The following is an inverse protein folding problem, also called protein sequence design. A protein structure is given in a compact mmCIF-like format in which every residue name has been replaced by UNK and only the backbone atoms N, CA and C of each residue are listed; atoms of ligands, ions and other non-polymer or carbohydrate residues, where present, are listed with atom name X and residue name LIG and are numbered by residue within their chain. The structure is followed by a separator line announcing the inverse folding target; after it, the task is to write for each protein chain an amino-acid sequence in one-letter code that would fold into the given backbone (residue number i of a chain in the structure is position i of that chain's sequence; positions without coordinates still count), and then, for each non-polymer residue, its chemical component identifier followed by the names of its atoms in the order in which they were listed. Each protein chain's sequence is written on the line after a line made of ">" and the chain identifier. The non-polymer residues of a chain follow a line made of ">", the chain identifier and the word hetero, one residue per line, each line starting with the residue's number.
data_IF_403240905194
#
_entry.id   IF_403240905194
#
_cell.length_a   1.000
_cell.length_b   1.000
_cell.length_c   1.000
_cell.angle_alpha   90.00
_cell.angle_beta   90.00
_cell.angle_gamma   90.00
#
_symmetry.space_group_name_H-M   'P 1'
#
loop_
_entity.id
_entity.type
_entity.pdbx_description
1 polymer ?
#
# COMPACT_ATOMS: atom_id res chain seq x y z
N UNK A 1 -23.24 1.07 59.80
CA UNK A 1 -22.13 0.74 58.09
C UNK A 1 -22.06 1.64 57.34
N UNK A 2 -21.16 2.12 57.20
CA UNK A 2 -21.29 3.51 56.17
C UNK A 2 -21.48 3.20 55.17
N UNK A 3 -22.42 3.72 54.85
CA UNK A 3 -23.52 3.77 53.46
C UNK A 3 -22.53 3.65 52.15
N UNK A 4 -21.70 4.09 51.87
CA UNK A 4 -20.40 4.52 51.14
C UNK A 4 -19.27 3.51 50.63
N UNK A 5 -19.18 2.93 49.54
CA UNK A 5 -18.18 2.24 48.86
C UNK A 5 -17.71 3.06 47.57
N UNK A 6 -16.86 3.67 46.86
CA UNK A 6 -15.36 3.78 45.92
C UNK A 6 -15.74 2.84 45.13
N UNK A 7 -16.11 2.69 43.80
CA UNK A 7 -16.11 1.20 42.81
C UNK A 7 -15.35 2.22 41.67
N UNK A 8 -14.67 1.72 40.99
CA UNK A 8 -14.05 2.08 39.60
C UNK A 8 -14.32 0.91 38.58
N UNK A 9 -14.58 1.06 37.80
CA UNK A 9 -14.75 0.07 36.26
C UNK A 9 -13.74 0.51 35.64
N UNK A 10 -13.46 -0.98 34.57
CA UNK A 10 -12.29 -0.67 34.11
C UNK A 10 -12.91 -0.94 33.05
N UNK A 11 -14.03 0.03 32.55
CA UNK A 11 -14.02 -0.48 30.96
C UNK A 11 -12.91 -0.32 30.22
N UNK A 12 -11.99 -0.15 29.54
CA UNK A 12 -10.86 0.00 28.92
C UNK A 12 -10.92 -2.06 28.95
N UNK A 13 -10.27 -2.42 29.79
CA UNK A 13 -9.90 -4.00 30.08
C UNK A 13 -11.54 -5.11 29.53
N UNK A 14 -12.60 -4.48 29.91
CA UNK A 14 -13.42 -5.07 29.95
C UNK A 14 -14.33 -5.13 28.31
N UNK A 15 -14.03 -4.05 27.72
CA UNK A 15 -13.76 -3.61 25.90
C UNK A 15 -12.88 -4.38 25.59
N UNK A 16 -11.54 -4.34 25.63
CA UNK A 16 -10.31 -4.95 24.93
C UNK A 16 -10.98 -6.94 25.46
N UNK A 17 -11.29 -7.02 26.54
CA UNK A 17 -12.07 -8.50 26.49
C UNK A 17 -12.39 -9.18 25.51
N UNK A 18 -13.75 -7.72 25.45
CA UNK A 18 -14.75 -8.36 24.71
C UNK A 18 -14.57 -8.39 23.36
N UNK A 19 -13.35 -7.78 23.18
CA UNK A 19 -12.95 -7.24 21.49
C UNK A 19 -12.35 -8.41 20.92
N UNK A 20 -11.31 -8.97 22.02
CA UNK A 20 -10.58 -10.50 21.68
C UNK A 20 -11.47 -11.17 21.77
N UNK A 21 -12.50 -11.41 22.25
CA UNK A 21 -13.78 -12.90 22.34
C UNK A 21 -14.36 -12.61 21.12
N UNK A 22 -14.71 -11.20 20.50
CA UNK A 22 -15.85 -11.29 19.47
C UNK A 22 -14.46 -11.58 18.24
N UNK A 23 -13.11 -11.51 18.29
CA UNK A 23 -12.04 -11.71 17.34
C UNK A 23 -11.91 -13.39 16.95
N UNK A 24 -11.62 -13.58 18.25
CA UNK A 24 -11.09 -15.23 18.32
C UNK A 24 -12.47 -16.03 17.90
N UNK A 25 -14.02 -15.73 17.73
CA UNK A 25 -15.14 -16.05 17.75
C UNK A 25 -15.33 -15.74 15.86
N UNK A 26 -14.94 -15.23 15.56
CA UNK A 26 -15.12 -14.86 14.05
C UNK A 26 -14.29 -15.54 12.68
N UNK A 27 -14.99 -15.98 12.15
CA UNK A 27 -14.26 -16.55 10.82
C UNK A 27 -14.07 -15.03 10.29
N UNK A 28 -12.49 -15.52 9.39
CA UNK A 28 -11.69 -14.69 8.32
C UNK A 28 -12.44 -14.62 7.21
N UNK A 29 -12.52 -13.32 6.56
CA UNK A 29 -12.87 -13.10 5.19
C UNK A 29 -11.83 -13.01 4.08
N UNK A 30 -12.02 -13.10 2.83
CA UNK A 30 -10.80 -12.41 1.67
C UNK A 30 -10.85 -11.47 1.99
N UNK A 31 -9.31 -10.96 1.64
CA UNK A 31 -9.07 -9.76 1.98
C UNK A 31 -9.13 -9.41 -0.25
N UNK A 32 -10.50 -9.56 -0.67
CA UNK A 32 -10.93 -9.14 -2.09
C UNK A 32 -11.79 -8.14 -1.81
N UNK A 33 -12.49 -7.72 -3.26
CA UNK A 33 -13.73 -6.91 -3.46
C UNK A 33 -15.14 -7.93 -2.78
N UNK A 34 -15.61 -8.78 -2.92
CA UNK A 34 -16.27 -9.54 -2.62
C UNK A 34 -16.49 -9.52 -0.92
N UNK A 35 -15.04 -10.11 -0.27
CA UNK A 35 -14.91 -9.53 1.28
C UNK A 35 -15.18 -8.30 1.82
N UNK A 36 -14.83 -7.81 1.18
CA UNK A 36 -15.01 -5.83 1.23
C UNK A 36 -16.22 -5.46 1.51
N UNK A 37 -16.95 -6.03 0.31
CA UNK A 37 -18.47 -5.48 -0.09
C UNK A 37 -19.55 -4.95 1.23
N UNK A 38 -19.20 -6.32 2.28
CA UNK A 38 -19.90 -5.76 3.51
C UNK A 38 -19.31 -5.02 4.62
N UNK A 39 -18.43 -4.86 4.60
CA UNK A 39 -17.78 -3.53 5.34
C UNK A 39 -17.80 -2.26 5.24
N UNK A 40 -18.36 -1.35 6.52
CA UNK A 40 -19.39 -0.50 6.22
C UNK A 40 -17.88 0.55 6.36
N UNK A 41 -18.08 1.56 5.57
CA UNK A 41 -17.02 2.91 6.11
C UNK A 41 -17.49 3.26 7.07
N UNK A 42 -17.03 3.01 8.17
CA UNK A 42 -16.82 3.03 9.79
C UNK A 42 -15.51 3.05 10.61
N UNK A 43 -15.47 3.83 11.83
CA UNK A 43 -13.89 3.70 12.89
C UNK A 43 -13.77 2.26 13.16
N UNK A 44 -12.79 1.34 13.47
CA UNK A 44 -12.98 -0.24 14.10
C UNK A 44 -11.37 -0.15 14.44
N UNK A 45 -11.61 -1.59 14.53
CA UNK A 45 -10.06 -2.32 14.40
C UNK A 45 -10.16 -3.56 13.22
N UNK A 46 -9.25 -3.84 12.57
CA UNK A 46 -8.89 -5.29 11.93
C UNK A 46 -7.88 -5.80 11.99
N UNK A 47 -7.43 -7.34 12.07
CA UNK A 47 -6.49 -8.08 11.81
C UNK A 47 -6.42 -8.72 10.11
N UNK A 48 -5.49 -9.15 9.75
CA UNK A 48 -4.83 -9.29 8.27
C UNK A 48 -4.21 -10.95 8.31
N UNK A 49 -4.73 -11.82 7.97
CA UNK A 49 -3.88 -12.90 8.12
C UNK A 49 -3.48 -13.54 7.01
N UNK A 50 -2.67 -14.01 6.60
CA UNK A 50 -1.46 -14.66 5.45
C UNK A 50 -1.38 -16.66 5.87
N UNK A 51 -2.13 -17.15 5.00
CA UNK A 51 -2.13 -18.81 5.27
C UNK A 51 -2.70 -18.92 6.35
N UNK A 52 -3.15 -18.49 7.46
CA UNK A 52 -4.45 -18.49 8.35
C UNK A 52 -3.15 -17.81 9.67
N UNK A 53 -1.70 -17.25 9.72
CA UNK A 53 -1.32 -16.67 10.75
C UNK A 53 -1.46 -15.22 10.69
N UNK A 54 -1.56 -14.77 11.97
CA UNK A 54 -1.91 -13.34 12.00
C UNK A 54 -0.72 -12.84 12.01
N UNK A 55 -0.50 -11.97 10.44
CA UNK A 55 0.36 -10.91 9.89
C UNK A 55 0.54 -9.86 10.12
N UNK A 56 -0.79 -8.56 10.70
CA UNK A 56 -1.36 -7.71 11.04
C UNK A 56 -2.33 -7.19 11.71
N UNK A 57 -2.11 -6.38 12.81
CA UNK A 57 -3.11 -5.70 13.81
C UNK A 57 -3.05 -4.53 13.06
N UNK A 58 -4.23 -3.63 12.50
CA UNK A 58 -4.77 -2.36 12.44
C UNK A 58 -5.76 -1.54 13.19
N UNK A 59 -5.60 -0.40 13.09
CA UNK A 59 -7.33 0.51 13.32
C UNK A 59 -7.25 1.41 12.44
N UNK A 60 -8.57 2.47 12.52
CA UNK A 60 -9.05 3.30 11.65
C UNK A 60 -8.92 4.48 12.87
N UNK A 61 -8.91 5.91 11.53
CA UNK A 61 -8.84 7.16 12.54
C UNK A 61 -10.14 7.72 12.28
N UNK A 62 -10.01 8.84 12.17
CA UNK A 62 -11.58 9.53 11.87
C UNK A 62 -11.60 10.29 10.77
N UNK A 63 -10.50 10.06 9.69
CA UNK A 63 -10.23 10.34 8.52
C UNK A 63 -10.54 9.15 7.82
N UNK A 64 -9.97 8.00 7.90
CA UNK A 64 -10.06 6.81 6.81
C UNK A 64 -10.81 5.27 7.85
N UNK A 65 -11.72 5.09 7.41
CA UNK A 65 -12.52 4.31 7.99
C UNK A 65 -12.54 2.91 7.55
N UNK A 66 -13.10 1.66 8.13
CA UNK A 66 -12.60 0.29 7.92
C UNK A 66 -12.22 -0.04 6.24
N UNK A 67 -13.61 0.09 5.78
CA UNK A 67 -13.53 -0.24 4.10
C UNK A 67 -12.57 0.73 3.36
N UNK A 68 -12.31 1.69 3.51
CA UNK A 68 -10.64 2.55 2.60
C UNK A 68 -9.59 2.11 3.26
N UNK A 69 -9.68 1.90 4.31
CA UNK A 69 -7.96 1.79 4.73
C UNK A 69 -8.02 0.04 4.55
N UNK A 70 -9.09 -1.11 4.25
CA UNK A 70 -8.96 -2.07 3.83
C UNK A 70 -8.71 -2.75 2.63
N UNK A 71 -9.89 -1.63 1.61
CA UNK A 71 -9.24 -1.49 0.04
C UNK A 71 -7.93 -1.25 0.22
N UNK A 72 -7.11 -0.25 0.59
CA UNK A 72 -5.76 0.11 0.66
C UNK A 72 -4.91 -1.29 0.70
N UNK A 73 -4.90 -2.37 1.74
CA UNK A 73 -4.47 -3.10 1.83
C UNK A 73 -4.61 -4.61 1.11
N UNK A 74 -6.07 -4.47 0.85
CA UNK A 74 -6.16 -5.30 -0.45
C UNK A 74 -5.42 -5.10 -2.04
N UNK A 75 -5.43 -3.37 -2.08
CA UNK A 75 -4.34 -2.83 -3.39
C UNK A 75 -2.92 -3.04 -3.17
N UNK A 76 -2.46 -3.07 -2.11
CA UNK A 76 -1.14 -2.95 -1.28
C UNK A 76 -0.59 -4.60 -2.15
N UNK A 77 -1.47 -5.63 -1.52
CA UNK A 77 -1.06 -7.04 -1.78
C UNK A 77 -1.04 -7.66 -3.37
N UNK A 78 -1.63 -6.96 -4.04
CA UNK A 78 -1.38 -7.12 -5.65
C UNK A 78 -0.16 -6.55 -5.83
N UNK A 79 0.06 -7.40 -7.43
CA UNK A 79 0.78 -7.68 -7.82
C UNK A 79 2.61 -7.34 -7.08
N UNK A 80 2.60 -8.46 -6.33
CA UNK A 80 4.00 -8.46 -5.40
C UNK A 80 4.63 -9.81 -5.87
N UNK A 81 5.69 -9.77 -6.06
CA UNK A 81 6.27 -11.47 -6.08
C UNK A 81 6.02 -11.90 -4.70
N UNK A 82 6.28 -13.20 -4.85
CA UNK A 82 5.90 -14.32 -3.19
C UNK A 82 4.85 -14.11 -2.87
N UNK A 83 3.93 -13.36 -3.48
CA UNK A 83 2.42 -12.83 -2.31
C UNK A 83 1.14 -13.14 -3.35
N UNK A 84 0.37 -14.35 -3.12
CA UNK A 84 -0.47 -14.45 -3.43
C UNK A 84 -2.34 -13.93 -3.23
N UNK A 85 -2.88 -12.90 -3.17
CA UNK A 85 -3.85 -12.02 -2.92
C UNK A 85 -4.74 -13.23 -2.05
N UNK A 86 -4.91 -13.80 -3.18
CA UNK A 86 -5.78 -14.96 -2.57
C UNK A 86 -5.85 -15.67 -0.88
N UNK A 87 -4.27 -15.16 -0.63
CA UNK A 87 -3.75 -16.26 0.87
C UNK A 87 -4.03 -15.27 1.76
N UNK A 88 -4.68 -13.81 1.50
CA UNK A 88 -4.70 -12.78 2.68
C UNK A 88 -6.05 -12.30 2.97
N UNK A 89 -6.39 -13.13 4.21
CA UNK A 89 -7.61 -12.51 5.00
C UNK A 89 -7.45 -11.77 5.63
N UNK A 90 -9.21 -11.42 6.35
CA UNK A 90 -9.27 -10.11 7.48
C UNK A 90 -10.24 -10.69 8.05
N UNK A 91 -10.16 -10.28 9.12
CA UNK A 91 -11.32 -9.43 10.32
C UNK A 91 -11.71 -8.59 10.49
N UNK A 92 -12.87 -7.99 11.21
CA UNK A 92 -12.90 -6.27 11.06
C UNK A 92 -13.99 -6.26 12.02
N UNK A 93 -14.17 -5.25 13.30
CA UNK A 93 -15.00 -4.73 13.94
C UNK A 93 -15.13 -3.41 14.10
N UNK A 94 -16.24 -2.93 13.39
CA UNK A 94 -16.84 -1.33 14.19
C UNK A 94 -17.03 -1.36 15.22
N UNK A 95 -16.21 -0.52 15.83
CA UNK A 95 -16.72 -0.27 17.54
C UNK A 95 -17.64 1.69 17.18
N UNK A 96 -18.29 1.55 18.03
CA UNK A 96 -19.72 2.95 18.27
C UNK A 96 -19.13 3.78 18.86
N UNK A 97 -17.79 3.44 19.82
CA UNK A 97 -17.85 4.45 20.79
C UNK A 97 -16.16 4.59 21.40
N UNK A 98 -15.55 6.03 20.91
CA UNK A 98 -14.34 6.05 21.07
C UNK A 98 -13.52 6.55 22.11
N UNK A 99 -13.75 5.83 23.27
CA UNK A 99 -13.34 5.87 24.86
C UNK A 99 -12.01 6.15 23.93
N UNK A 100 -11.01 7.33 24.27
CA UNK A 100 -9.28 7.51 24.09
C UNK A 100 -8.65 6.42 24.43
N UNK A 101 -8.60 5.42 23.82
CA UNK A 101 -7.97 4.02 24.25
C UNK A 101 -7.12 3.67 22.81
N UNK A 102 -5.88 3.22 23.32
CA UNK A 102 -4.74 2.34 22.01
C UNK A 102 -5.58 1.31 21.90
N UNK A 103 -6.23 0.73 21.48
CA UNK A 103 -7.14 -0.41 20.74
C UNK A 103 -5.65 -1.10 20.09
N UNK A 104 -5.37 -0.46 19.00
CA UNK A 104 -4.64 -1.25 18.03
C UNK A 104 -3.32 -1.61 19.14
N UNK A 105 -2.33 -1.08 19.80
CA UNK A 105 -1.37 -1.22 20.83
C UNK A 105 -2.06 -2.70 21.98
N UNK A 106 -3.06 -2.32 22.20
CA UNK A 106 -3.50 -3.21 23.66
C UNK A 106 -3.71 -4.77 22.42
N UNK A 107 -4.30 -4.66 21.55
CA UNK A 107 -4.70 -6.04 20.30
C UNK A 107 -3.02 -6.56 20.22
N UNK A 108 -2.31 -5.68 19.91
CA UNK A 108 -0.74 -5.95 19.41
C UNK A 108 -0.23 -7.05 20.34
N UNK A 109 -0.55 -6.12 21.86
CA UNK A 109 0.03 -7.06 23.34
C UNK A 109 -0.66 -8.16 23.69
N UNK A 110 -1.39 -8.01 23.39
CA UNK A 110 -2.99 -9.30 23.48
C UNK A 110 -2.02 -10.33 23.02
N UNK A 111 -2.14 -10.13 21.50
CA UNK A 111 -1.49 -11.41 20.60
C UNK A 111 -0.29 -11.90 20.00
N UNK A 112 0.45 -10.96 20.82
CA UNK A 112 2.00 -10.76 20.20
C UNK A 112 2.74 -10.85 21.66
N UNK A 113 2.37 -10.51 22.63
CA UNK A 113 3.06 -10.08 24.07
C UNK A 113 3.69 -8.52 23.53
N UNK A 114 4.57 -8.60 23.23
CA UNK A 114 5.11 -6.86 22.59
C UNK A 114 5.68 -7.14 21.61
N UNK A 115 5.74 -8.24 20.80
CA UNK A 115 6.80 -7.86 19.53
C UNK A 115 6.24 -7.45 18.41
N UNK A 116 5.22 -7.47 18.25
CA UNK A 116 4.34 -7.08 16.83
C UNK A 116 4.28 -8.53 16.37
N UNK A 117 3.32 -8.26 15.55
CA UNK A 117 2.90 -9.16 14.17
C UNK A 117 4.07 -9.04 13.07
N UNK A 118 4.26 -10.19 12.21
CA UNK A 118 5.23 -9.55 11.17
C UNK A 118 5.05 -8.74 10.17
N UNK A 119 3.50 -8.00 9.90
CA UNK A 119 3.71 -6.45 9.13
C UNK A 119 3.35 -5.64 10.04
N UNK A 120 2.88 -5.75 11.26
CA UNK A 120 3.34 -3.99 12.04
C UNK A 120 5.01 -3.46 12.51
N UNK A 121 4.81 -2.94 11.62
CA UNK A 121 6.53 -1.78 11.84
C UNK A 121 6.93 -2.16 10.60
N UNK A 122 6.66 -3.40 9.52
CA UNK A 122 7.51 -3.72 8.52
C UNK A 122 7.48 -2.65 7.81
N UNK A 123 7.09 -2.02 7.53
CA UNK A 123 6.68 -0.68 6.22
C UNK A 123 5.20 -1.11 5.66
N UNK A 124 4.57 -2.18 5.94
CA UNK A 124 2.90 -2.76 5.00
C UNK A 124 1.81 -1.51 5.42
N UNK A 125 1.82 -1.10 6.47
CA UNK A 125 0.76 0.40 6.85
C UNK A 125 1.10 1.37 6.69
N UNK A 126 2.48 1.61 5.73
CA UNK A 126 3.64 2.93 6.03
C UNK A 126 2.47 3.44 4.46
N UNK A 127 2.50 4.90 4.64
CA UNK A 127 2.36 5.40 3.20
C UNK A 127 3.12 5.57 2.98
N UNK A 128 3.50 6.00 1.35
CA UNK A 128 4.71 6.96 0.32
C UNK A 128 5.30 7.62 0.99
N UNK A 129 7.12 7.67 1.19
CA UNK A 129 7.49 8.63 2.00
C UNK A 129 7.69 9.84 0.81
N UNK A 130 7.97 9.92 -0.08
CA UNK A 130 7.96 10.57 -1.39
C UNK A 130 9.79 10.81 -1.96
N UNK A 131 10.01 11.51 -2.41
CA UNK A 131 10.81 11.18 -3.56
C UNK A 131 12.81 11.62 -2.49
N UNK A 132 12.37 12.10 -1.07
CA UNK A 132 13.48 12.80 -0.68
C UNK A 132 14.18 11.39 0.46
N UNK A 133 13.05 10.41 0.26
CA UNK A 133 13.16 9.01 0.98
C UNK A 133 13.78 8.07 0.57
N UNK A 134 14.41 8.23 -1.17
CA UNK A 134 14.37 6.69 -2.06
C UNK A 134 15.70 6.06 -1.91
N UNK A 135 16.02 7.07 -1.31
CA UNK A 135 17.88 6.09 -0.90
C UNK A 135 17.53 5.40 0.06
N UNK A 136 16.73 5.05 0.93
CA UNK A 136 16.21 4.65 2.26
C UNK A 136 16.11 3.32 2.15
N UNK A 137 16.87 2.60 3.28
CA UNK A 137 16.67 1.12 3.06
C UNK A 137 14.82 0.36 3.07
N UNK A 138 14.54 0.01 2.17
CA UNK A 138 12.87 -0.29 2.37
C UNK A 138 12.81 -1.18 4.03
N UNK A 139 11.07 -1.21 3.99
CA UNK A 139 10.89 -2.17 4.97
C UNK A 139 11.67 -3.48 4.65
N UNK A 140 10.81 -4.30 6.04
CA UNK A 140 10.78 -5.84 5.84
C UNK A 140 9.76 -6.64 4.98
N UNK A 141 8.54 -5.75 5.04
CA UNK A 141 7.25 -6.18 3.72
C UNK A 141 8.10 -6.11 2.59
N UNK A 142 8.51 -4.86 2.01
CA UNK A 142 8.76 -4.48 0.78
C UNK A 142 9.76 -5.08 0.29
N UNK A 143 10.59 -5.80 1.27
CA UNK A 143 11.84 -6.82 0.89
C UNK A 143 11.44 -8.23 0.49
N UNK A 144 10.73 -8.35 1.39
CA UNK A 144 9.96 -10.03 1.62
C UNK A 144 8.81 -9.91 0.26
N UNK A 145 8.15 -8.93 -0.09
CA UNK A 145 7.25 -8.95 -1.26
C UNK A 145 7.11 -7.62 -2.04
N UNK A 146 8.68 -7.87 -2.56
CA UNK A 146 8.81 -6.76 -3.99
C UNK A 146 7.56 -6.44 -4.95
N UNK A 147 7.35 -5.29 -5.19
CA UNK A 147 6.62 -5.49 -6.57
C UNK A 147 6.59 -6.07 -7.79
N UNK A 148 6.29 -6.29 -8.56
CA UNK A 148 6.33 -7.47 -9.37
C UNK A 148 5.83 -6.69 -10.75
N UNK A 149 7.05 -5.95 -11.55
CA UNK A 149 7.12 -5.34 -12.83
C UNK A 149 6.73 -6.11 -14.23
N UNK A 150 6.71 -7.33 -13.41
CA UNK A 150 6.73 -8.59 -14.86
C UNK A 150 5.02 -8.84 -14.85
N UNK A 151 4.24 -8.41 -14.18
CA UNK A 151 2.95 -8.73 -13.88
C UNK A 151 2.40 -8.03 -14.99
N UNK A 152 1.13 -8.92 -16.04
CA UNK A 152 0.71 -8.12 -16.80
C UNK A 152 -0.63 -7.09 -16.54
N UNK A 153 -0.23 -6.19 -17.41
CA UNK A 153 -1.52 -5.20 -16.71
C UNK A 153 -2.75 -4.96 -17.62
N UNK A 154 -3.99 -4.76 -16.96
CA UNK A 154 -5.01 -4.64 -17.48
C UNK A 154 -5.70 -3.77 -18.40
N UNK A 155 -4.27 -3.06 -18.58
CA UNK A 155 -4.57 -1.51 -19.57
C UNK A 155 -3.63 -1.51 -21.02
N UNK A 156 -4.54 -1.75 -22.32
CA UNK A 156 -3.75 -1.58 -23.47
C UNK A 156 -3.00 -0.11 -23.54
N UNK A 157 -1.37 0.17 -23.78
CA UNK A 157 -1.25 1.00 -23.80
C UNK A 157 -0.96 1.37 -25.11
N UNK A 158 -0.93 0.54 -26.29
CA UNK A 158 -0.56 0.49 -27.54
C UNK A 158 -0.61 1.58 -28.50
N UNK A 159 0.07 1.72 -29.28
CA UNK A 159 -0.08 2.54 -30.47
C UNK A 159 0.79 4.28 -29.43
N UNK A 160 0.61 5.53 -30.44
CA UNK A 160 0.76 6.51 -30.83
C UNK A 160 0.12 7.53 -29.59
N UNK A 161 1.12 8.03 -28.34
CA UNK A 161 0.54 8.86 -27.51
C UNK A 161 1.52 9.88 -26.78
N UNK A 162 1.13 10.80 -26.25
CA UNK A 162 2.14 11.39 -25.46
C UNK A 162 2.69 11.15 -24.55
N UNK A 163 3.75 10.66 -23.87
CA UNK A 163 4.07 9.94 -22.71
C UNK A 163 4.33 10.42 -21.74
N UNK A 164 3.20 11.80 -21.40
CA UNK A 164 2.44 11.62 -20.14
C UNK A 164 1.07 11.43 -20.20
N UNK A 165 0.46 10.92 -21.25
CA UNK A 165 -0.69 9.92 -21.42
C UNK A 165 -0.13 8.65 -20.71
N UNK A 166 0.94 8.06 -21.59
CA UNK A 166 1.33 6.93 -21.07
C UNK A 166 1.20 6.49 -19.86
N UNK A 167 2.31 7.28 -19.41
CA UNK A 167 2.79 7.19 -17.59
C UNK A 167 1.33 7.76 -16.54
N UNK A 168 0.83 8.28 -17.27
CA UNK A 168 -1.05 8.30 -15.92
C UNK A 168 -1.75 7.30 -16.40
N UNK A 169 -2.15 6.45 -17.50
CA UNK A 169 -2.72 5.71 -17.29
C UNK A 169 -2.04 4.49 -16.87
N UNK A 170 -0.85 4.04 -17.16
CA UNK A 170 -0.12 3.20 -16.48
C UNK A 170 -0.13 3.06 -14.67
N UNK A 171 -0.10 4.79 -14.35
CA UNK A 171 -0.05 5.03 -13.02
C UNK A 171 -1.50 4.67 -12.15
N UNK A 172 -2.67 4.92 -13.34
CA UNK A 172 -3.79 4.26 -13.21
C UNK A 172 -4.39 3.01 -13.21
N UNK A 173 -3.22 2.25 -13.81
CA UNK A 173 -4.02 0.43 -14.11
C UNK A 173 -2.55 0.24 -12.67
N UNK A 174 -1.75 0.27 -12.51
CA UNK A 174 -0.55 -0.37 -11.36
C UNK A 174 -1.23 0.04 -9.65
N UNK A 175 -1.27 -1.44 -9.19
CA UNK A 175 -1.93 -1.46 -8.38
C UNK A 175 -1.10 -1.13 -6.90
N UNK A 176 0.43 -0.73 -6.96
CA UNK A 176 1.68 -0.23 -6.88
C UNK A 176 1.85 1.45 -6.96
N UNK A 177 2.67 2.15 -5.95
CA UNK A 177 3.19 3.49 -6.12
C UNK A 177 4.20 3.16 -7.60
N UNK A 178 3.69 4.26 -8.64
CA UNK A 178 4.21 4.27 -9.87
C UNK A 178 4.55 6.14 -9.59
N UNK A 179 5.45 6.69 -9.57
CA UNK A 179 5.75 8.44 -9.40
C UNK A 179 6.34 8.79 -10.88
N UNK A 180 6.32 9.85 -11.29
CA UNK A 180 6.85 10.51 -12.21
C UNK A 180 7.35 11.99 -11.70
N UNK A 181 8.06 12.45 -12.72
CA UNK A 181 7.87 13.69 -12.04
C UNK A 181 7.35 14.74 -12.99
N UNK A 182 7.00 16.14 -12.39
CA UNK A 182 5.30 16.98 -12.72
C UNK A 182 6.62 18.17 -13.05
N UNK A 183 5.45 19.16 -13.61
CA UNK A 183 6.08 19.91 -14.13
C UNK A 183 6.67 21.00 -12.84
N UNK A 184 7.87 21.88 -13.34
CA UNK A 184 8.55 23.09 -12.21
C UNK A 184 7.49 23.75 -11.27
N UNK A 185 8.29 23.36 -10.21
CA UNK A 185 7.96 23.75 -8.67
C UNK A 185 6.23 22.66 -8.05
N UNK A 186 5.59 23.09 -7.13
CA UNK A 186 4.77 22.17 -6.47
C UNK A 186 3.45 22.17 -7.84
N UNK A 187 4.22 21.92 -9.23
CA UNK A 187 2.71 21.79 -10.56
C UNK A 187 2.02 20.35 -10.27
N UNK A 188 1.23 19.94 -10.37
CA UNK A 188 0.04 18.63 -10.74
C UNK A 188 0.72 18.25 -11.90
N UNK A 189 0.51 19.45 -12.99
CA UNK A 189 1.04 18.90 -14.66
C UNK A 189 1.94 17.96 -15.07
N UNK A 190 1.61 17.06 -15.77
CA UNK A 190 3.07 16.48 -16.25
C UNK A 190 4.39 17.40 -16.72
N UNK A 191 5.42 16.21 -16.37
CA UNK A 191 6.36 17.78 -16.88
C UNK A 191 6.45 17.94 -18.37
N UNK A 192 7.15 19.06 -18.88
CA UNK A 192 7.26 20.03 -20.33
C UNK A 192 7.56 18.61 -21.31
N UNK A 193 8.65 17.90 -20.68
CA UNK A 193 9.25 17.11 -21.85
C UNK A 193 7.93 15.72 -22.03
N UNK A 194 7.23 15.08 -20.85
CA UNK A 194 6.46 13.77 -20.64
C UNK A 194 5.50 14.75 -21.61
N UNK A 195 4.86 15.86 -21.45
CA UNK A 195 3.67 16.38 -22.35
C UNK A 195 3.73 16.72 -23.85
N UNK A 196 5.38 17.23 -24.15
CA UNK A 196 5.14 17.73 -25.72
C UNK A 196 6.57 16.29 -26.07
N UNK A 197 6.65 14.88 -25.33
CA UNK A 197 6.82 14.21 -26.33
C UNK A 197 5.95 12.81 -26.24
N UNK A 198 5.94 12.71 -27.92
CA UNK A 198 5.10 11.67 -28.55
C UNK A 198 6.25 9.92 -28.58
N UNK A 199 5.11 9.19 -27.77
CA UNK A 199 6.06 7.88 -27.97
C UNK A 199 4.90 6.48 -28.70
N UNK A 200 5.54 6.21 -29.23
CA UNK A 200 4.64 4.60 -29.55
C UNK A 200 5.41 3.65 -29.08
N UNK A 201 4.22 2.62 -28.15
CA UNK A 201 3.88 1.87 -27.68
C UNK A 201 3.77 0.38 -28.18
N UNK A 202 4.47 -0.47 -28.35
CA UNK A 202 4.25 -2.56 -29.15
C UNK A 202 3.04 -2.74 -28.76
N UNK A 203 2.22 -2.87 -29.03
CA UNK A 203 1.53 -3.94 -28.84
C UNK A 203 1.46 -4.80 -28.01
N UNK A 204 2.63 -5.79 -27.81
CA UNK A 204 2.84 -7.27 -27.28
C UNK A 204 3.69 -6.44 -25.57
N UNK A 205 3.58 -4.67 -25.46
CA UNK A 205 4.11 -5.15 -24.29
C UNK A 205 2.92 -5.00 -22.81
N UNK A 206 2.81 -5.88 -22.51
CA UNK A 206 1.83 -5.99 -21.32
C UNK A 206 1.65 -5.78 -20.37
N UNK A 207 3.24 -5.52 -19.77
CA UNK A 207 4.26 -5.52 -18.57
C UNK A 207 4.46 -4.01 -18.32
N UNK A 208 4.89 -3.63 -16.55
CA UNK A 208 5.26 -2.42 -16.50
C UNK A 208 6.53 -2.27 -16.82
N UNK A 209 7.19 -3.02 -17.11
CA UNK A 209 9.02 -3.01 -17.47
C UNK A 209 8.61 -3.10 -18.61
N UNK A 210 8.31 -3.67 -19.29
CA UNK A 210 8.42 -3.86 -21.29
C UNK A 210 7.50 -2.84 -21.73
N UNK A 211 6.56 -1.94 -21.02
CA UNK A 211 6.44 -0.47 -21.22
C UNK A 211 7.20 0.87 -20.78
N UNK A 212 7.95 0.22 -20.23
CA UNK A 212 8.79 1.01 -19.33
C UNK A 212 9.87 1.44 -20.44
N UNK A 213 10.68 0.33 -20.46
CA UNK A 213 11.45 -0.25 -21.25
C UNK A 213 11.89 0.28 -22.44
N UNK A 214 10.49 0.47 -23.00
CA UNK A 214 10.26 1.14 -24.63
C UNK A 214 10.11 2.78 -24.49
N UNK A 215 8.92 2.57 -23.59
CA UNK A 215 9.02 4.50 -23.51
C UNK A 215 10.05 5.03 -23.06
N UNK A 216 11.06 4.80 -22.23
CA UNK A 216 12.06 5.98 -21.75
C UNK A 216 13.39 6.50 -22.82
N UNK A 217 14.01 5.10 -23.40
CA UNK A 217 14.36 5.20 -24.50
C UNK A 217 14.35 6.81 -25.93
N UNK A 218 12.72 6.85 -25.69
CA UNK A 218 12.16 7.86 -26.47
C UNK A 218 11.87 9.18 -25.78
N UNK A 219 12.58 9.49 -24.57
CA UNK A 219 12.55 10.63 -24.25
C UNK A 219 13.11 11.64 -23.87
N UNK A 220 13.20 12.85 -24.47
CA UNK A 220 14.84 13.66 -24.04
C UNK A 220 15.69 13.62 -22.92
N UNK A 221 17.18 13.72 -23.80
CA UNK A 221 17.96 13.08 -22.24
C UNK A 221 18.35 13.14 -21.10
N UNK A 222 18.46 12.27 -20.04
CA UNK A 222 18.55 12.61 -18.22
C UNK A 222 17.35 12.02 -18.00
N UNK A 223 16.00 11.11 -18.14
CA UNK A 223 15.34 10.44 -17.58
C UNK A 223 15.78 9.08 -17.13
N UNK A 224 15.34 8.63 -15.89
CA UNK A 224 16.01 7.06 -15.78
C UNK A 224 14.55 7.26 -15.17
N UNK A 225 14.19 5.46 -15.39
CA UNK A 225 13.35 4.72 -14.66
C UNK A 225 13.85 4.27 -13.62
N UNK A 226 13.52 3.98 -12.84
CA UNK A 226 14.04 2.78 -11.39
C UNK A 226 12.67 1.90 -11.12
N UNK A 227 13.34 0.89 -10.51
CA UNK A 227 12.48 -0.27 -9.95
C UNK A 227 12.94 -0.11 -8.41
N UNK A 228 12.42 0.61 -7.60
CA UNK A 228 12.56 0.21 -5.97
C UNK A 228 11.59 -1.27 -5.41
N UNK A 229 11.90 -1.69 -4.43
CA UNK A 229 11.24 -2.74 -3.76
C UNK A 229 9.71 -2.81 -3.55
N UNK A 230 8.96 -1.28 -3.40
CA UNK A 230 7.94 -0.77 -3.06
C UNK A 230 7.39 0.29 -4.45
N UNK A 231 7.88 0.52 -5.38
CA UNK A 231 8.07 1.90 -5.96
C UNK A 231 8.48 1.83 -7.48
N UNK A 232 7.53 2.42 -8.28
CA UNK A 232 8.42 2.39 -9.61
C UNK A 232 8.39 3.91 -9.58
N UNK A 233 9.30 4.30 -10.16
CA UNK A 233 9.92 5.96 -10.31
C UNK A 233 10.36 6.17 -11.73
N UNK A 234 10.00 7.30 -12.19
CA UNK A 234 10.89 8.06 -13.43
C UNK A 234 10.67 9.40 -13.45
N UNK A 235 12.11 9.98 -13.11
CA UNK A 235 12.52 10.86 -13.05
C UNK A 235 13.61 11.85 -13.72
N UNK A 236 13.55 13.23 -14.14
CA UNK A 236 14.76 13.33 -14.28
C UNK A 236 15.57 13.39 -13.93
N UNK A 237 16.89 13.00 -13.77
CA UNK A 237 18.06 12.65 -12.81
C UNK A 237 19.43 13.39 -13.47
N UNK A 238 19.70 13.98 -12.94
CA UNK A 238 21.42 14.36 -13.17
C UNK A 238 22.35 13.40 -13.23
N UNK A 239 22.45 12.59 -12.22
CA UNK A 239 23.35 11.14 -11.84
C UNK A 239 23.04 10.73 -10.81
N UNK A 240 21.88 10.41 -10.37
CA UNK A 240 21.22 9.95 -9.13
C UNK A 240 21.16 8.58 -9.51
N UNK A 241 21.93 7.97 -8.04
CA UNK A 241 22.01 6.70 -8.47
C UNK A 241 21.24 6.30 -6.90
N UNK A 242 20.25 4.80 -6.81
CA UNK A 242 19.75 4.34 -5.95
C UNK A 242 20.09 3.16 -5.40
N UNK A 243 20.78 2.99 -4.03
CA UNK A 243 21.76 2.20 -3.47
C UNK A 243 20.82 0.72 -3.93
N UNK A 244 19.60 0.57 -3.56
CA UNK A 244 19.12 -0.82 -3.65
C UNK A 244 17.77 -0.94 -4.59
N UNK A 245 17.84 -0.38 -5.66
CA UNK A 245 17.00 -0.19 -7.06
C UNK A 245 17.96 -0.71 -7.56
N UNK A 246 17.07 -1.16 -9.17
CA UNK A 246 17.16 -1.79 -10.06
C UNK A 246 16.52 -0.20 -11.09
N UNK A 247 18.14 -0.16 -12.39
CA UNK A 247 17.69 1.10 -13.26
C UNK A 247 17.44 -0.15 -14.20
N UNK A 248 16.01 0.51 -14.91
CA UNK A 248 15.40 -0.14 -15.88
C UNK A 248 15.84 0.50 -17.48
N UNK A 249 15.80 2.20 -17.18
CA UNK A 249 16.13 1.98 -18.61
C UNK A 249 16.44 3.90 -18.41
N UNK A 250 17.23 4.18 -19.40
CA UNK A 250 17.83 5.41 -19.61
C UNK A 250 17.53 6.01 -20.83
N UNK A 251 17.49 7.51 -21.03
CA UNK A 251 17.09 8.64 -22.50
C UNK A 251 18.56 8.76 -22.67
#
# INVERSE_FOLDING_TARGET
>A
MPGYREFEFDLPGALLDHLVRALDEMESAPLDPEGLSIVPEAQGVYQLFLDGALVYIGKTDAEAGLFRRLVRHSTKTQHRANLDPARVRFKAIRIFVFTAMDLETQLIKHYTAEAGTRWNGSGFGANDPGRNRDNSKPGTFDQDFPIDINHDIATDLAGTKTAAEVVSELKTALPYTFRFDTGPGRSRKPHPDLANTAVTISPDRTTARSIIEELVPQLPSGWQATALSAVLILYKEKNDEYPQATVLARS
#
